data_IF_145356019208
#
_entry.id   IF_145356019208
#
_cell.length_a   1.000
_cell.length_b   1.000
_cell.length_c   1.000
_cell.angle_alpha   90.00
_cell.angle_beta   90.00
_cell.angle_gamma   90.00
#
_symmetry.space_group_name_H-M   'P 1'
#
loop_
_entity.id
_entity.type
_entity.pdbx_description
1 polymer ?
#
# COMPACT_ATOMS: atom_id res chain seq x y z
N UNK A 1 1.89 -0.12 -16.16
CA UNK A 1 1.30 -0.26 -14.88
C UNK A 1 2.20 -0.87 -13.82
N UNK A 2 2.77 -2.03 -13.44
CA UNK A 2 3.33 -2.42 -12.39
C UNK A 2 3.71 -1.85 -11.68
N UNK A 3 5.07 -0.34 -12.61
CA UNK A 3 5.85 0.61 -11.85
C UNK A 3 5.24 1.64 -11.41
N UNK A 4 3.79 1.93 -11.92
CA UNK A 4 3.03 3.14 -11.95
C UNK A 4 2.45 3.50 -10.36
N UNK A 5 1.65 1.64 -9.82
CA UNK A 5 1.38 1.73 -8.68
C UNK A 5 2.45 2.12 -7.50
N UNK A 6 3.25 1.81 -7.40
CA UNK A 6 4.15 2.06 -6.16
C UNK A 6 4.91 2.88 -6.09
N UNK A 7 4.88 3.99 -7.46
CA UNK A 7 5.04 5.41 -7.65
C UNK A 7 4.16 6.31 -7.28
N UNK A 8 3.18 6.13 -7.70
CA UNK A 8 2.01 6.80 -6.69
C UNK A 8 1.53 6.91 -5.51
N UNK A 9 1.49 5.45 -4.77
CA UNK A 9 2.06 5.06 -3.42
C UNK A 9 2.86 5.94 -2.79
N UNK A 10 4.01 6.05 -3.44
CA UNK A 10 4.94 6.47 -2.91
C UNK A 10 4.73 8.19 -2.32
N UNK A 11 4.43 9.11 -3.74
CA UNK A 11 3.90 9.95 -3.28
C UNK A 11 3.13 10.47 -2.29
N UNK A 12 1.50 9.51 -1.87
CA UNK A 12 0.63 9.96 -1.16
C UNK A 12 1.83 9.27 0.48
N UNK A 13 2.28 8.21 0.29
CA UNK A 13 2.97 7.89 1.29
C UNK A 13 3.50 8.63 2.33
N UNK A 14 4.58 9.61 1.18
CA UNK A 14 5.58 10.45 1.57
C UNK A 14 4.98 11.60 2.36
N UNK A 15 3.79 12.13 1.91
CA UNK A 15 2.71 13.13 1.87
C UNK A 15 2.02 12.32 3.40
N UNK A 16 1.71 11.84 3.56
CA UNK A 16 1.17 11.03 4.61
C UNK A 16 2.50 10.95 6.17
N UNK A 17 3.43 10.41 5.83
CA UNK A 17 4.88 10.59 6.49
C UNK A 17 5.14 11.96 6.84
N UNK A 18 5.08 12.81 6.16
CA UNK A 18 5.84 14.41 6.31
C UNK A 18 4.51 14.80 7.59
N UNK A 19 3.45 14.74 7.57
CA UNK A 19 2.24 14.83 8.11
C UNK A 19 2.41 14.29 9.34
N UNK A 20 2.77 12.99 9.86
CA UNK A 20 3.31 12.48 10.89
C UNK A 20 3.73 12.91 11.70
N UNK A 21 5.22 13.70 11.08
CA UNK A 21 6.18 14.50 11.84
C UNK A 21 7.40 13.26 12.18
N UNK A 22 6.92 12.05 12.46
CA UNK A 22 8.13 11.25 12.68
C UNK A 22 8.83 10.49 11.45
N UNK A 23 10.32 9.83 12.36
CA UNK A 23 11.24 9.41 10.61
C UNK A 23 10.71 7.79 10.55
N UNK A 24 10.29 7.90 9.53
CA UNK A 24 9.99 6.62 8.74
C UNK A 24 10.55 5.72 9.16
N UNK A 25 11.90 5.16 9.70
CA UNK A 25 12.27 4.11 10.69
C UNK A 25 11.37 3.66 11.44
N UNK A 26 10.43 4.95 11.83
CA UNK A 26 9.61 3.86 12.94
C UNK A 26 8.50 3.23 12.01
N UNK A 27 8.20 2.80 11.09
CA UNK A 27 7.23 2.29 10.22
C UNK A 27 7.45 0.89 10.60
N UNK A 28 6.72 0.01 11.19
CA UNK A 28 7.00 -1.34 11.72
C UNK A 28 6.18 -2.20 10.65
N UNK A 29 5.33 -1.74 10.06
CA UNK A 29 4.58 -2.66 8.91
C UNK A 29 3.76 -1.87 7.92
N UNK A 30 3.96 -2.64 6.58
CA UNK A 30 3.30 -2.11 5.71
C UNK A 30 2.21 -2.78 5.07
N UNK A 31 0.60 -2.15 4.94
CA UNK A 31 -0.14 -2.86 4.19
C UNK A 31 -0.45 -1.77 2.83
N UNK A 32 -0.06 -2.93 1.95
CA UNK A 32 -0.38 -2.53 0.59
C UNK A 32 -1.64 -3.17 -0.22
N UNK A 33 -2.60 -2.48 -0.56
CA UNK A 33 -3.69 -2.85 -1.59
C UNK A 33 -3.50 -2.02 -3.04
N UNK A 34 -3.92 -2.92 -4.01
CA UNK A 34 -4.10 -2.34 -5.10
C UNK A 34 -5.13 -3.70 -6.10
N UNK A 35 -5.88 -3.34 -7.14
CA UNK A 35 -6.39 -4.03 -7.94
C UNK A 35 -5.91 -3.70 -9.37
N UNK A 36 -5.03 -2.88 -9.53
CA UNK A 36 -4.39 -2.25 -10.27
C UNK A 36 -3.45 -3.22 -11.14
N UNK A 37 -3.58 -4.39 -10.95
CA UNK A 37 -2.79 -5.52 -11.74
C UNK A 37 -1.81 -6.10 -10.42
N UNK A 38 -1.09 -7.58 -10.85
CA UNK A 38 -0.25 -7.97 -9.96
C UNK A 38 0.71 -8.48 -10.26
N UNK A 39 2.17 -8.52 -9.53
CA UNK A 39 3.53 -8.76 -9.85
C UNK A 39 4.24 -9.42 -8.65
N UNK A 40 5.02 -10.42 -8.56
CA UNK A 40 6.53 -10.95 -7.62
C UNK A 40 7.45 -10.36 -8.20
N UNK A 41 8.39 -9.75 -7.27
CA UNK A 41 7.85 -8.98 -6.06
C UNK A 41 7.22 -7.90 -6.21
N UNK A 42 6.47 -8.64 -5.13
CA UNK A 42 4.75 -7.18 -5.12
C UNK A 42 4.76 -6.31 -4.98
N UNK A 43 4.15 -5.17 -5.42
CA UNK A 43 4.10 -3.37 -5.18
C UNK A 43 4.19 -3.17 -4.13
N UNK A 44 4.06 -3.43 -2.50
CA UNK A 44 4.10 -3.87 -1.24
C UNK A 44 6.01 -3.40 -0.99
N UNK A 45 6.72 -4.72 -1.63
CA UNK A 45 8.22 -4.53 -1.57
C UNK A 45 8.74 -3.60 -2.51
N UNK A 46 8.45 -3.18 -3.70
CA UNK A 46 8.50 -2.08 -4.63
C UNK A 46 8.92 -0.55 -3.78
N UNK A 47 7.66 -0.82 -3.31
CA UNK A 47 6.89 0.63 -1.98
C UNK A 47 8.07 0.59 -0.90
N UNK A 48 8.55 -0.53 -0.57
CA UNK A 48 9.50 -0.69 0.61
C UNK A 48 10.74 -0.02 0.14
N UNK A 49 11.59 -0.53 -1.00
CA UNK A 49 12.47 -0.08 -1.51
C UNK A 49 12.39 1.53 -1.86
N UNK A 50 11.34 1.84 -2.57
CA UNK A 50 11.34 3.15 -2.97
C UNK A 50 10.98 4.24 -1.93
N UNK A 51 10.59 4.21 -0.45
CA UNK A 51 10.65 4.98 0.30
C UNK A 51 11.48 4.78 1.35
N UNK A 52 12.67 3.55 1.12
CA UNK A 52 13.82 3.14 1.73
C UNK A 52 13.22 2.82 3.61
N UNK A 53 12.37 2.22 3.59
CA UNK A 53 11.93 1.54 4.75
C UNK A 53 13.33 0.48 5.51
N UNK A 54 12.84 0.21 6.64
CA UNK A 54 13.66 -1.01 7.11
C UNK A 54 13.48 -2.27 6.63
N UNK A 55 14.81 -2.94 6.03
CA UNK A 55 14.31 -4.46 5.38
C UNK A 55 13.26 -4.95 6.06
N UNK A 56 13.19 -5.08 7.65
CA UNK A 56 12.28 -6.17 8.15
C UNK A 56 11.18 -5.67 8.63
N UNK A 57 10.76 -4.82 7.87
CA UNK A 57 9.08 -3.99 7.87
C UNK A 57 8.89 -5.12 7.21
N UNK A 58 7.38 -5.42 8.49
CA UNK A 58 6.62 -6.75 8.16
C UNK A 58 5.25 -6.34 6.99
N UNK A 59 5.18 -6.80 5.97
CA UNK A 59 4.85 -6.24 4.83
C UNK A 59 3.35 -7.18 4.28
N UNK A 60 2.03 -7.08 4.46
CA UNK A 60 1.16 -7.21 4.17
C UNK A 60 0.45 -6.94 2.53
N UNK A 61 1.06 -7.75 1.29
CA UNK A 61 -0.10 -7.23 -0.15
C UNK A 61 -1.21 -7.68 0.06
N UNK A 62 -1.99 -6.84 -0.51
CA UNK A 62 -3.69 -7.24 -0.30
C UNK A 62 -3.81 -6.68 -1.97
N UNK A 63 -3.81 -8.08 -3.14
CA UNK A 63 -3.99 -7.99 -4.55
C UNK A 63 -5.87 -7.93 -4.65
N UNK A 64 -6.48 -7.08 -5.56
CA UNK A 64 -7.43 -7.73 -6.45
C UNK A 64 -8.77 -7.63 -5.46
N UNK A 65 -8.88 -6.54 -4.03
CA UNK A 65 -9.50 -7.11 -3.27
C UNK A 65 -10.87 -5.70 -3.60
N UNK A 66 -10.42 -4.72 -5.44
CA UNK A 66 -11.35 -4.15 -5.48
C UNK A 66 -12.21 -2.86 -4.33
N UNK A 67 -13.37 -2.28 -4.32
CA UNK A 67 -13.44 -1.23 -4.19
C UNK A 67 -13.27 -1.44 -2.25
N UNK A 68 -14.15 -2.30 -1.94
CA UNK A 68 -14.21 -2.71 -0.28
C UNK A 68 -12.72 -2.73 0.72
N UNK A 69 -11.47 -2.78 -0.51
CA UNK A 69 -10.14 -2.99 0.19
C UNK A 69 -9.85 -1.69 1.38
N UNK A 70 -10.25 -1.00 1.46
CA UNK A 70 -10.33 0.88 2.22
C UNK A 70 -10.32 0.31 3.45
N UNK A 71 -11.47 -0.60 3.54
CA UNK A 71 -12.11 -0.98 4.91
C UNK A 71 -11.29 -1.93 5.32
N UNK A 72 -11.04 -3.13 4.74
CA UNK A 72 -10.18 -3.97 4.74
C UNK A 72 -8.67 -3.71 5.33
N UNK A 73 -7.88 -2.55 4.66
CA UNK A 73 -6.72 -2.56 5.05
C UNK A 73 -6.52 -2.02 6.39
N UNK A 74 -7.70 -1.44 6.64
CA UNK A 74 -7.52 -0.45 8.21
C UNK A 74 -8.10 -1.50 9.29
N UNK A 75 -9.28 -2.53 8.73
CA UNK A 75 -9.50 -3.73 9.77
C UNK A 75 -8.03 -4.62 10.14
N UNK A 76 -7.30 -4.52 9.08
CA UNK A 76 -5.92 -5.25 9.34
C UNK A 76 -4.50 -4.55 10.00
N UNK A 77 -5.22 -3.01 9.62
CA UNK A 77 -4.19 -2.27 10.08
C UNK A 77 -5.05 -1.80 11.91
N UNK A 78 -5.53 -2.12 11.89
CA UNK A 78 -6.07 -2.01 13.50
C UNK A 78 -5.63 -2.94 14.67
N UNK A 79 -5.90 -4.12 13.94
CA UNK A 79 -5.06 -5.17 14.59
C UNK A 79 -3.72 -5.51 14.68
N UNK A 80 -3.02 -5.03 13.73
CA UNK A 80 -1.45 -5.10 13.84
C UNK A 80 -1.13 -3.96 14.88
N UNK A 81 -1.83 -2.75 14.67
CA UNK A 81 -1.11 -1.82 15.94
C UNK A 81 -1.67 -2.17 16.81
N UNK A 82 -2.55 -2.42 17.38
CA UNK A 82 -3.46 -2.66 18.92
C UNK A 82 -2.65 -3.99 19.36
N UNK A 83 -1.76 -4.94 18.57
CA UNK A 83 -1.64 -6.41 19.05
C UNK A 83 -0.17 -5.98 19.47
N UNK A 84 0.69 -5.17 18.98
CA UNK A 84 1.97 -5.04 18.98
C UNK A 84 2.45 -3.63 19.49
N UNK A 85 2.92 -3.39 20.95
CA UNK A 85 3.18 -2.28 21.20
C UNK A 85 4.26 -1.65 20.73
N UNK A 86 3.84 -0.35 20.10
CA UNK A 86 4.66 0.82 19.45
C UNK A 86 4.65 0.53 18.08
N UNK A 87 3.86 -0.37 17.56
CA UNK A 87 4.04 -0.44 16.73
C UNK A 87 3.33 0.88 15.44
N UNK A 88 3.96 0.88 14.39
CA UNK A 88 3.63 1.71 13.20
C UNK A 88 3.39 1.26 12.39
N UNK A 89 1.54 1.57 11.48
CA UNK A 89 1.55 0.90 10.47
C UNK A 89 1.41 1.72 9.24
N UNK A 90 1.86 2.09 7.76
CA UNK A 90 1.73 2.31 7.21
C UNK A 90 0.99 1.85 5.91
N UNK A 91 -0.43 2.70 6.04
CA UNK A 91 -1.37 2.18 4.68
C UNK A 91 -1.38 2.53 3.59
N UNK A 92 -1.33 2.20 2.23
CA UNK A 92 -1.19 2.23 1.24
C UNK A 92 -1.92 1.83 -0.04
N UNK A 93 -3.48 2.28 -0.39
CA UNK A 93 -4.35 1.96 -1.20
C UNK A 93 -3.61 2.58 -2.94
N UNK A 94 -2.97 2.24 -4.00
CA UNK A 94 -2.90 2.95 -5.07
C UNK A 94 -3.89 2.04 -6.04
N UNK A 95 -4.44 2.63 -6.84
CA UNK A 95 -5.32 2.42 -8.29
C UNK A 95 -5.50 3.14 -8.96
N UNK A 96 -5.22 2.35 -10.04
CA UNK A 96 -5.13 3.35 -11.64
C UNK A 96 -6.36 2.55 -13.14
N UNK A 97 -6.71 3.16 -13.35
CA UNK A 97 -7.45 2.29 -14.65
C UNK A 97 -7.10 2.02 -15.81
N UNK A 98 -5.82 1.78 -15.48
CA UNK A 98 -4.83 1.10 -17.52
C UNK A 98 -5.18 -0.76 -17.02
N UNK A 99 -5.10 -1.10 -16.07
CA UNK A 99 -5.77 -2.59 -16.33
C UNK A 99 -7.33 -2.65 -16.74
N UNK A 100 -8.21 -1.76 -16.64
CA UNK A 100 -9.60 -1.48 -17.01
C UNK A 100 -9.99 -1.25 -17.81
N UNK A 101 -9.09 -0.01 -17.91
CA UNK A 101 -9.64 1.16 -19.59
C UNK A 101 -10.03 0.24 -21.11
N UNK A 102 -11.19 -0.17 -21.36
CA UNK A 102 -11.37 -0.34 -22.58
C UNK A 102 -12.82 0.45 -23.13
N UNK A 103 -12.86 0.50 -24.45
CA UNK A 103 -14.00 1.39 -25.18
C UNK A 103 -15.69 0.40 -24.53
N UNK A 104 -16.73 1.21 -24.48
CA UNK A 104 -17.78 0.70 -23.91
C UNK A 104 -18.31 -0.50 -24.27
N UNK A 105 -18.86 -1.25 -23.97
CA UNK A 105 -19.96 -3.05 -24.07
C UNK A 105 -21.19 -2.44 -24.62
N UNK A 106 -21.68 -2.31 -25.09
CA UNK A 106 -23.22 -2.68 -26.04
C UNK A 106 -24.38 -3.49 -25.41
N UNK A 107 -23.61 -4.40 -24.66
CA UNK A 107 -24.82 -5.30 -23.98
C UNK A 107 -25.16 -4.45 -22.39
#
# INVERSE_FOLDING_TARGET
VVVEVPRLGKEAAVKAIKEWGQPKSNITHLIFCTTSGVDMPGADYQLTKLLGLRPYVKRYMMYQQGCFAGGTVLRLAKDLAENNKGARVLVVCSELTAVTFRGPSDT
#
